data_IF_041040128957
#
_entry.id   IF_041040128957
#
_cell.length_a   1.000
_cell.length_b   1.000
_cell.length_c   1.000
_cell.angle_alpha   90.00
_cell.angle_beta   90.00
_cell.angle_gamma   90.00
#
_symmetry.space_group_name_H-M   'P 1'
#
loop_
_entity.id
_entity.type
_entity.pdbx_description
1 polymer ?
#
# COMPACT_ATOMS: atom_id res chain seq x y z
N UNK A 1 1.01 40.45 25.27
CA UNK A 1 0.73 39.58 24.42
C UNK A 1 1.97 38.31 24.73
N UNK A 2 2.02 37.26 24.92
CA UNK A 2 2.13 36.10 24.45
C UNK A 2 1.15 34.52 25.10
N UNK A 3 0.45 34.55 25.52
CA UNK A 3 -0.34 33.51 26.16
C UNK A 3 -1.29 32.69 25.03
N UNK A 4 -1.90 33.40 24.26
CA UNK A 4 -2.98 33.09 23.15
C UNK A 4 -2.30 32.00 22.14
N UNK A 5 -0.89 32.46 21.76
CA UNK A 5 -0.48 31.21 20.83
C UNK A 5 0.18 29.92 21.05
N UNK A 6 0.24 30.10 22.85
CA UNK A 6 1.09 28.96 23.22
C UNK A 6 -0.18 27.64 23.51
N UNK A 7 -1.84 27.95 23.88
CA UNK A 7 -2.66 27.45 23.86
C UNK A 7 -2.94 26.32 22.68
N UNK A 8 -3.64 27.53 21.74
CA UNK A 8 -3.80 26.69 20.33
C UNK A 8 -2.59 25.70 19.94
N UNK A 9 -1.50 25.82 20.21
CA UNK A 9 -0.38 24.86 19.65
C UNK A 9 -0.61 23.46 20.37
N UNK A 10 -0.67 23.63 22.01
CA UNK A 10 -1.41 22.38 22.65
C UNK A 10 -2.71 21.79 22.25
N UNK A 11 -3.79 22.79 22.15
CA UNK A 11 -5.04 21.85 21.39
C UNK A 11 -4.93 21.37 19.89
N UNK A 12 -4.10 22.29 19.31
CA UNK A 12 -3.12 21.64 17.67
C UNK A 12 -2.38 20.49 18.14
N UNK A 13 -2.20 19.91 18.85
CA UNK A 13 -1.08 18.94 18.58
C UNK A 13 -1.67 17.30 19.73
N UNK A 14 -2.60 17.68 20.34
CA UNK A 14 -3.20 16.75 21.26
C UNK A 14 -4.28 16.57 20.72
N UNK A 15 -5.14 16.98 19.30
CA UNK A 15 -5.93 16.82 18.27
C UNK A 15 -5.46 15.96 17.05
N UNK A 16 -4.06 16.40 16.94
CA UNK A 16 -3.39 15.64 16.06
C UNK A 16 -2.93 14.04 16.22
N UNK A 17 -2.38 14.21 17.44
CA UNK A 17 -2.22 12.84 18.35
C UNK A 17 -3.40 12.10 18.78
N UNK A 18 -4.60 12.08 19.25
CA UNK A 18 -5.91 11.52 19.22
C UNK A 18 -6.21 11.37 17.52
N UNK A 19 -6.26 12.19 16.73
CA UNK A 19 -5.91 11.67 15.14
C UNK A 19 -5.26 10.65 14.73
N UNK A 20 -3.77 10.56 14.90
CA UNK A 20 -3.29 9.30 14.53
C UNK A 20 -3.76 8.31 15.53
N UNK A 21 -4.14 8.65 16.78
CA UNK A 21 -4.38 7.13 17.43
C UNK A 21 -5.72 6.63 16.73
N UNK A 22 -6.98 7.39 16.68
CA UNK A 22 -8.09 7.36 15.65
C UNK A 22 -7.46 6.15 14.55
N UNK A 23 -7.24 6.87 13.64
CA UNK A 23 -6.73 6.65 12.08
C UNK A 23 -5.61 5.21 12.21
N UNK A 24 -4.84 5.10 13.58
CA UNK A 24 -3.85 4.38 13.38
C UNK A 24 -4.10 3.13 12.29
N UNK A 25 -5.42 1.77 13.30
CA UNK A 25 -5.60 0.96 12.57
C UNK A 25 -5.73 1.01 11.36
N UNK A 26 -6.44 2.00 10.92
CA UNK A 26 -7.06 2.23 9.36
C UNK A 26 -5.97 2.65 8.01
N UNK A 27 -5.08 3.72 8.95
CA UNK A 27 -3.75 3.99 7.92
C UNK A 27 -2.90 2.48 7.65
N UNK A 28 -2.96 1.85 8.97
CA UNK A 28 -1.77 0.60 8.60
C UNK A 28 -2.59 -0.62 7.56
N UNK A 29 -3.77 -0.56 7.83
CA UNK A 29 -4.52 -1.88 7.12
C UNK A 29 -4.31 -1.26 5.65
N UNK A 30 -4.34 0.12 5.57
CA UNK A 30 -4.27 0.66 4.25
C UNK A 30 -3.02 0.57 3.46
N UNK A 31 -2.01 -0.02 4.37
CA UNK A 31 -0.15 0.54 3.93
C UNK A 31 -0.39 -1.14 3.72
N UNK A 32 -0.99 -2.26 4.78
CA UNK A 32 -0.89 -3.30 3.94
C UNK A 32 -1.41 -3.52 3.14
N UNK A 33 -2.65 -3.33 2.57
CA UNK A 33 -3.09 -3.97 1.13
C UNK A 33 -2.34 -3.11 -0.05
N UNK A 34 -2.25 -2.09 0.65
CA UNK A 34 -0.97 -1.09 -0.73
C UNK A 34 0.23 -2.03 -1.06
N UNK A 35 0.76 -2.42 0.46
CA UNK A 35 2.27 -3.20 0.54
C UNK A 35 1.98 -4.54 -0.11
N UNK A 36 1.05 -5.10 -0.31
CA UNK A 36 1.01 -6.63 -0.75
C UNK A 36 1.23 -7.07 -2.15
N UNK A 37 2.15 -8.15 -1.42
CA UNK A 37 2.38 -9.04 -2.93
C UNK A 37 4.15 -8.25 -3.30
N UNK A 38 4.82 -7.13 -2.73
CA UNK A 38 5.99 -6.16 -2.72
C UNK A 38 6.65 -7.83 -1.56
N UNK A 39 7.82 -7.96 -2.73
CA UNK A 39 9.08 -8.67 -1.75
C UNK A 39 10.26 -7.93 -1.54
N UNK A 40 10.95 -7.96 -0.01
CA UNK A 40 11.42 -7.20 0.40
C UNK A 40 12.87 -6.99 -0.80
N UNK A 41 13.18 -7.68 -1.95
CA UNK A 41 14.13 -7.70 -2.90
C UNK A 41 13.20 -6.53 -3.76
N UNK A 42 12.34 -6.38 -4.40
CA UNK A 42 11.61 -5.62 -4.83
C UNK A 42 11.69 -4.36 -4.04
N UNK A 43 11.34 -4.13 -3.29
CA UNK A 43 11.38 -3.37 -2.31
C UNK A 43 12.56 -2.30 -2.80
N UNK A 44 13.51 -3.08 -2.58
CA UNK A 44 15.64 -2.30 -2.53
C UNK A 44 15.17 -2.24 -4.15
N UNK A 45 14.86 -2.35 -4.73
CA UNK A 45 14.86 -2.22 -6.36
C UNK A 45 13.95 -0.91 -6.59
N UNK A 46 12.95 -0.66 -5.74
CA UNK A 46 11.93 -0.06 -6.06
C UNK A 46 12.31 1.63 -5.70
N UNK A 47 13.28 1.44 -4.72
CA UNK A 47 13.69 2.57 -3.82
C UNK A 47 14.76 3.19 -4.48
N UNK A 48 15.52 1.91 -4.72
CA UNK A 48 16.95 2.60 -6.18
C UNK A 48 16.36 3.54 -7.12
N UNK A 49 15.46 2.35 -7.97
CA UNK A 49 14.13 3.74 -8.97
C UNK A 49 13.72 4.94 -8.51
N UNK A 50 13.66 5.07 -7.45
CA UNK A 50 12.64 5.80 -6.89
C UNK A 50 10.62 5.70 -7.32
N UNK A 51 10.15 4.38 -7.48
CA UNK A 51 9.43 3.69 -8.37
C UNK A 51 7.99 3.52 -7.05
N UNK A 52 6.56 3.80 -7.17
CA UNK A 52 6.10 3.00 -5.63
C UNK A 52 5.31 2.29 -6.40
N UNK A 53 4.38 1.28 -5.53
CA UNK A 53 3.67 0.49 -5.84
C UNK A 53 2.03 1.21 -6.64
N UNK A 54 1.16 0.62 -7.09
CA UNK A 54 -0.02 1.32 -7.67
C UNK A 54 -1.01 1.66 -7.05
N UNK A 55 -0.79 3.35 -6.87
CA UNK A 55 -2.13 4.27 -5.43
C UNK A 55 -3.14 3.67 -5.73
N UNK A 56 -4.07 3.21 -6.62
CA UNK A 56 -5.25 2.73 -6.81
C UNK A 56 -5.55 1.57 -5.67
N UNK A 57 -4.79 0.78 -5.44
CA UNK A 57 -4.73 -0.08 -4.45
C UNK A 57 -4.85 0.28 -3.35
N UNK A 58 -4.36 1.72 -2.86
CA UNK A 58 -4.54 2.36 -1.46
C UNK A 58 -5.67 3.25 -1.02
N UNK A 59 -6.89 3.09 -0.28
CA UNK A 59 -8.12 3.59 0.14
C UNK A 59 -7.61 4.50 1.66
N UNK A 60 -7.68 5.39 1.15
CA UNK A 60 -7.01 6.33 2.14
C UNK A 60 -8.63 7.85 1.91
N UNK A 61 -9.54 7.30 1.57
CA UNK A 61 -10.85 8.30 1.83
C UNK A 61 -11.74 8.46 2.87
N UNK A 62 -10.78 7.82 3.96
CA UNK A 62 -11.56 7.64 5.60
C UNK A 62 -10.65 8.89 6.12
N UNK A 63 -9.66 9.19 5.62
CA UNK A 63 -8.55 9.81 5.82
C UNK A 63 -8.69 11.59 5.33
N UNK A 64 -9.25 11.71 4.05
CA UNK A 64 -9.31 13.14 3.34
C UNK A 64 -9.88 13.97 3.96
N UNK A 65 -11.01 14.07 4.91
CA UNK A 65 -11.49 15.11 5.88
C UNK A 65 -10.26 15.45 6.60
N UNK A 66 -9.49 14.91 6.90
CA UNK A 66 -8.35 15.21 7.66
C UNK A 66 -7.00 15.19 7.13
N UNK A 67 -6.91 15.87 5.90
CA UNK A 67 -5.87 15.95 4.55
C UNK A 67 -4.71 16.65 5.50
N UNK A 68 -5.22 17.94 6.18
CA UNK A 68 -4.21 18.72 6.96
C UNK A 68 -3.42 18.24 8.34
N UNK A 69 -3.74 17.29 8.66
CA UNK A 69 -3.90 16.55 10.24
C UNK A 69 -2.43 15.04 9.24
N UNK A 70 -3.30 14.59 8.25
CA UNK A 70 -2.36 13.63 7.65
C UNK A 70 -0.73 14.65 6.99
N UNK A 71 -0.60 15.68 6.60
CA UNK A 71 -0.19 16.62 6.36
C UNK A 71 1.00 16.48 7.85
N UNK A 72 0.95 16.58 8.48
CA UNK A 72 1.69 16.51 9.62
C UNK A 72 2.13 15.39 10.52
N UNK A 73 1.67 14.02 9.72
CA UNK A 73 2.58 12.86 9.80
C UNK A 73 4.36 13.02 9.60
N UNK A 74 5.23 12.38 10.20
CA UNK A 74 6.30 12.78 10.00
C UNK A 74 6.64 11.56 9.41
N UNK A 75 8.46 11.79 8.90
CA UNK A 75 8.91 10.40 8.17
C UNK A 75 8.97 9.71 9.10
N UNK A 76 8.72 9.62 10.17
CA UNK A 76 9.49 8.38 11.26
C UNK A 76 8.20 7.95 11.60
N UNK A 77 7.01 8.67 11.75
CA UNK A 77 5.64 8.03 11.94
C UNK A 77 5.19 6.97 11.07
N UNK A 78 5.46 7.84 9.94
CA UNK A 78 4.91 7.09 8.36
C UNK A 78 6.09 5.57 8.60
N UNK A 79 7.38 5.52 9.01
CA UNK A 79 7.98 4.36 8.96
C UNK A 79 7.47 3.24 9.80
N UNK A 80 7.20 4.02 11.23
CA UNK A 80 6.48 3.59 12.13
C UNK A 80 4.94 2.37 11.44
N UNK A 81 4.24 2.92 10.73
CA UNK A 81 3.48 2.52 10.12
C UNK A 81 3.47 1.19 9.20
N UNK A 82 4.49 1.75 8.16
CA UNK A 82 4.84 0.79 7.48
C UNK A 82 5.24 -0.46 7.93
N UNK A 83 6.34 0.01 9.02
CA UNK A 83 6.86 -1.34 10.14
C UNK A 83 6.31 -2.02 10.75
N UNK A 84 4.66 -1.46 10.92
CA UNK A 84 3.81 -2.32 11.38
C UNK A 84 2.82 -3.33 10.33
N UNK A 85 2.84 -2.39 8.98
CA UNK A 85 2.08 -3.00 7.93
C UNK A 85 2.59 -4.41 7.46
N UNK A 86 4.29 -4.42 7.54
CA UNK A 86 5.08 -5.16 6.37
C UNK A 86 6.17 -4.63 7.08
N UNK A 87 7.30 -5.17 8.53
CA UNK A 87 8.02 -5.05 9.16
C UNK A 87 9.32 -5.25 8.16
N UNK A 88 9.34 -6.46 7.31
CA UNK A 88 10.21 -6.80 6.21
C UNK A 88 10.58 -6.00 5.11
N UNK A 89 9.30 -4.99 5.01
CA UNK A 89 9.59 -4.37 3.53
C UNK A 89 10.13 -2.88 4.28
N UNK A 90 9.88 -2.58 5.65
CA UNK A 90 10.72 -1.26 6.59
C UNK A 90 12.27 -1.75 6.95
N UNK A 91 12.20 -2.95 6.69
CA UNK A 91 13.88 -3.38 7.38
C UNK A 91 14.32 -3.23 5.41
N UNK A 92 13.82 -3.56 4.86
CA UNK A 92 14.69 -3.39 3.55
C UNK A 92 14.57 -1.69 3.13
N UNK A 93 13.84 -0.79 3.57
CA UNK A 93 14.11 0.00 3.56
C UNK A 93 14.97 0.94 4.17
N UNK A 94 14.75 0.58 5.93
CA UNK A 94 16.05 1.15 6.49
C UNK A 94 17.47 0.56 6.13
N UNK A 95 17.42 -0.22 5.95
CA UNK A 95 18.53 -1.18 5.18
C UNK A 95 19.82 -0.13 4.43
N UNK A 96 18.75 0.56 3.44
CA UNK A 96 19.30 1.11 2.08
C UNK A 96 19.66 2.46 3.00
N UNK A 97 19.63 3.37 3.83
CA UNK A 97 19.88 4.17 4.74
C UNK A 97 19.54 5.21 4.07
N UNK A 98 20.23 6.60 3.22
CA UNK A 98 19.48 7.96 2.75
C UNK A 98 18.92 7.44 1.65
N UNK A 99 19.16 6.49 0.86
CA UNK A 99 17.57 6.49 -0.08
C UNK A 99 17.03 5.91 -0.12
N UNK A 100 16.58 4.77 1.40
CA UNK A 100 15.37 4.70 1.97
C UNK A 100 14.60 6.03 2.46
N UNK A 101 15.35 6.77 2.84
CA UNK A 101 15.17 7.94 3.78
C UNK A 101 14.22 8.61 2.58
N UNK A 102 14.43 8.76 1.14
CA UNK A 102 14.35 10.05 0.48
C UNK A 102 12.86 9.19 0.24
N UNK A 103 12.84 7.51 0.06
CA UNK A 103 11.94 7.39 -0.76
C UNK A 103 10.73 7.62 0.03
N UNK A 104 10.55 7.26 1.39
CA UNK A 104 10.05 7.17 2.66
C UNK A 104 9.21 9.18 2.03
N UNK A 105 10.18 10.18 1.84
CA UNK A 105 10.07 11.27 1.83
C UNK A 105 9.43 11.30 0.70
N UNK A 106 9.18 10.79 -0.57
CA UNK A 106 8.39 11.01 -1.59
C UNK A 106 7.36 10.30 -1.87
N UNK A 107 7.28 8.98 -1.22
CA UNK A 107 6.13 8.62 -0.76
C UNK A 107 5.09 9.32 0.18
N UNK A 108 5.34 10.09 1.07
CA UNK A 108 4.58 10.86 1.91
C UNK A 108 4.02 12.19 1.18
N UNK A 109 5.17 12.50 0.21
CA UNK A 109 4.67 13.51 -0.66
C UNK A 109 3.25 12.64 -1.54
N UNK A 110 3.17 11.44 -1.79
CA UNK A 110 2.37 10.84 -3.20
C UNK A 110 1.15 10.48 -2.32
N UNK A 111 1.15 10.24 -0.88
CA UNK A 111 -0.16 9.45 -0.04
C UNK A 111 -1.21 11.32 0.03
N UNK A 112 -0.18 12.28 0.40
CA UNK A 112 -0.56 13.63 0.62
C UNK A 112 -1.28 13.90 -0.42
N UNK A 113 -1.12 14.36 -1.59
CA UNK A 113 -1.49 14.42 -2.97
C UNK A 113 -2.59 13.60 -3.64
N UNK A 114 -2.74 11.99 -3.10
CA UNK A 114 -3.80 11.28 -3.56
C UNK A 114 -4.72 11.87 -2.50
N UNK A 115 -4.60 11.95 -0.71
CA UNK A 115 -5.62 12.90 0.31
C UNK A 115 -6.26 13.61 0.03
N UNK A 116 -5.14 14.36 -1.15
CA UNK A 116 -5.77 16.13 -1.17
C UNK A 116 -6.91 16.24 -2.46
N UNK A 117 -6.41 15.37 -3.02
CA UNK A 117 -7.44 15.47 -4.58
C UNK A 117 -7.51 13.60 -4.81
N UNK A 118 -8.39 13.02 -4.24
CA UNK A 118 -8.98 11.92 -4.77
C UNK A 118 -9.30 11.55 -6.28
N UNK A 119 -9.47 13.04 -6.71
CA UNK A 119 -10.33 13.14 -7.96
C UNK A 119 -9.23 12.87 -9.07
N UNK A 120 -7.98 12.63 -8.44
CA UNK A 120 -6.25 12.76 -9.32
C UNK A 120 -6.29 11.08 -9.20
N UNK A 121 -6.60 10.59 -8.46
CA UNK A 121 -6.33 8.77 -8.27
C UNK A 121 -6.69 8.93 -10.09
N UNK A 122 -7.50 8.94 -11.25
CA UNK A 122 -7.91 8.49 -12.44
C UNK A 122 -7.05 9.13 -13.63
N UNK A 123 -5.77 9.94 -13.12
CA UNK A 123 -4.85 10.19 -13.97
C UNK A 123 -3.30 10.28 -13.95
N UNK A 124 -3.45 9.51 -13.27
CA UNK A 124 -1.41 9.30 -12.59
C UNK A 124 -1.37 7.99 -12.58
N UNK A 125 -1.88 6.71 -12.74
CA UNK A 125 -0.82 5.00 -12.87
C UNK A 125 0.41 5.60 -13.38
N UNK A 126 1.35 6.18 -12.53
CA UNK A 126 2.84 5.73 -13.11
C UNK A 126 2.77 4.22 -12.84
N UNK A 127 3.05 3.14 -14.07
CA UNK A 127 2.27 1.88 -14.02
C UNK A 127 2.98 0.82 -13.37
N UNK A 128 3.65 1.00 -11.90
CA UNK A 128 4.36 -0.73 -11.74
C UNK A 128 3.23 -1.59 -11.98
N UNK A 129 3.20 -1.92 -13.09
CA UNK A 129 2.83 -3.85 -13.21
C UNK A 129 3.73 -4.83 -12.79
N UNK A 130 3.63 -4.96 -11.09
CA UNK A 130 3.86 -6.06 -10.66
C UNK A 130 4.21 -7.46 -12.07
N UNK A 131 5.03 -7.98 -12.48
CA UNK A 131 4.88 -9.09 -13.00
C UNK A 131 4.36 -10.13 -12.19
N UNK A 132 2.54 -9.98 -11.98
CA UNK A 132 2.17 -11.52 -11.73
C UNK A 132 2.15 -12.36 -12.74
N UNK A 133 2.97 -13.41 -11.90
CA UNK A 133 3.77 -14.61 -12.51
C UNK A 133 2.60 -15.15 -13.19
N UNK A 134 2.43 -15.23 -14.60
CA UNK A 134 1.12 -15.81 -15.11
C UNK A 134 1.57 -17.47 -15.28
N UNK A 135 0.65 -18.14 -14.65
CA UNK A 135 0.98 -19.97 -15.38
C UNK A 135 -0.33 -20.03 -15.80
N UNK A 136 0.17 -21.03 -17.02
CA UNK A 136 -0.43 -21.86 -17.62
C UNK A 136 -1.30 -22.82 -16.78
N UNK A 137 -3.13 -22.29 -16.22
CA UNK A 137 -3.43 -23.57 -16.00
C UNK A 137 -4.03 -24.51 -17.06
N UNK A 138 -4.03 -25.55 -17.50
CA UNK A 138 -4.76 -26.44 -18.57
C UNK A 138 -5.90 -27.71 -17.93
N UNK A 139 -7.01 -27.59 -18.20
CA UNK A 139 -7.95 -28.41 -18.20
C UNK A 139 -7.24 -29.83 -18.39
N UNK A 140 -7.67 -30.30 -17.69
CA UNK A 140 -7.79 -32.13 -17.89
C UNK A 140 -8.41 -32.82 -18.63
N UNK A 141 -10.15 -32.40 -19.10
CA UNK A 141 -10.98 -32.53 -19.13
C UNK A 141 -11.68 -32.13 -20.84
N UNK A 142 -10.73 -30.88 -20.65
CA UNK A 142 -10.85 -30.35 -22.40
C UNK A 142 -9.60 -29.78 -23.23
N UNK A 143 -8.38 -30.33 -22.31
CA UNK A 143 -7.31 -29.97 -23.38
C UNK A 143 -6.72 -28.66 -23.11
N UNK A 144 -7.95 -27.52 -23.05
CA UNK A 144 -7.72 -25.99 -23.46
C UNK A 144 -6.77 -25.54 -21.90
N UNK A 145 -6.12 -24.58 -22.46
CA UNK A 145 -4.74 -23.76 -21.57
C UNK A 145 -5.34 -21.96 -21.33
N UNK A 146 -5.37 -21.87 -19.75
CA UNK A 146 -5.31 -20.35 -20.37
C UNK A 146 -4.14 -19.62 -18.89
N UNK A 147 -4.08 -18.55 -19.44
CA UNK A 147 -3.54 -18.01 -18.02
C UNK A 147 -3.76 -17.83 -16.89
N UNK A 148 -3.34 -17.73 -15.59
CA UNK A 148 -3.58 -17.76 -14.26
C UNK A 148 -2.62 -16.83 -13.29
N UNK A 149 -3.02 -16.01 -12.76
CA UNK A 149 -2.52 -15.41 -12.23
C UNK A 149 -1.52 -16.82 -10.75
N UNK A 150 -0.43 -16.91 -10.89
CA UNK A 150 0.12 -17.82 -9.57
C UNK A 150 -0.49 -18.02 -7.94
N UNK A 151 -0.91 -16.36 -7.69
CA UNK A 151 -1.35 -16.48 -6.50
C UNK A 151 -3.44 -17.65 -6.39
N UNK A 152 -3.62 -16.61 -7.50
CA UNK A 152 -4.94 -17.61 -8.12
C UNK A 152 -5.34 -18.93 -8.62
N UNK A 153 -4.03 -19.58 -8.70
CA UNK A 153 -3.91 -20.89 -9.38
C UNK A 153 -4.39 -22.22 -8.60
N UNK A 154 -4.09 -21.88 -7.33
CA UNK A 154 -4.46 -23.02 -6.12
C UNK A 154 -5.99 -23.18 -6.22
N UNK A 155 -6.59 -21.76 -6.13
CA UNK A 155 -7.86 -21.70 -5.99
C UNK A 155 -9.07 -21.88 -7.15
N UNK A 156 -8.65 -21.95 -8.50
CA UNK A 156 -9.56 -22.93 -9.47
C UNK A 156 -10.08 -23.88 -9.15
N UNK A 157 -11.04 -24.11 -8.69
CA UNK A 157 -12.17 -25.08 -8.30
C UNK A 157 -12.83 -25.61 -9.50
N UNK A 158 -13.06 -24.48 -10.85
CA UNK A 158 -13.41 -25.15 -11.75
C UNK A 158 -12.87 -24.64 -13.15
N UNK A 159 -13.33 -25.25 -14.51
CA UNK A 159 -12.44 -24.88 -15.83
C UNK A 159 -13.20 -24.22 -16.13
N UNK A 160 -13.33 -22.64 -16.82
CA UNK A 160 -13.85 -21.59 -17.79
C UNK A 160 -14.75 -22.37 -19.07
N UNK A 161 -14.20 -23.35 -19.38
CA UNK A 161 -14.09 -23.60 -20.91
C UNK A 161 -15.22 -24.68 -20.62
N UNK A 162 -15.18 -25.29 -19.71
CA UNK A 162 -16.53 -26.61 -19.69
C UNK A 162 -16.85 -27.09 -18.28
N UNK A 163 -16.77 -26.29 -17.41
CA UNK A 163 -17.25 -26.05 -16.02
C UNK A 163 -16.96 -27.38 -14.91
N UNK A 164 -15.95 -28.22 -15.62
CA UNK A 164 -15.76 -28.85 -15.39
C UNK A 164 -14.75 -28.65 -13.54
N UNK A 165 -15.08 -29.26 -12.45
CA UNK A 165 -14.53 -28.82 -11.43
C UNK A 165 -13.90 -30.17 -10.66
N UNK A 166 -12.86 -29.84 -10.09
CA UNK A 166 -12.04 -30.35 -9.29
C UNK A 166 -12.40 -31.43 -7.88
N UNK A 167 -13.70 -32.09 -8.44
CA UNK A 167 -14.17 -32.99 -7.04
C UNK A 167 -12.73 -33.43 -5.72
N UNK A 168 -13.29 -32.62 -4.24
CA UNK A 168 -12.20 -32.98 -3.38
C UNK A 168 -12.81 -34.50 -2.99
N UNK A 169 -12.43 -35.30 -3.86
CA UNK A 169 -12.38 -36.41 -3.01
C UNK A 169 -12.03 -36.63 -1.42
N UNK A 170 -13.04 -36.76 -0.76
CA UNK A 170 -13.72 -36.91 0.63
C UNK A 170 -11.96 -37.11 1.74
#
# INVERSE_FOLDING_TARGET
MPVKKRLGKFGSRFAFEFFVEMMHEQIVEALRKYLRGIEPKDMTAMVSEGRFPPMDKLDLSVVSDNAENFEKISLVRLMEFVAEARPDLATAIQDMGMPGAEYLAKLRLHLIEQVKHPEKKLAKSTDYKSEEKMKLATCDQCGKSWPVPEDKAASISECPFCHAGKEEGQ
#
